data_IF_147084494904
#
_entry.id   IF_147084494904
#
_cell.length_a   1.000
_cell.length_b   1.000
_cell.length_c   1.000
_cell.angle_alpha   90.00
_cell.angle_beta   90.00
_cell.angle_gamma   90.00
#
_symmetry.space_group_name_H-M   'P 1'
#
loop_
_entity.id
_entity.type
_entity.pdbx_description
1 polymer ?
#
# COMPACT_ATOMS: atom_id res chain seq x y z
N UNK A 1 -13.46 -1.82 10.02
CA UNK A 1 -12.32 -2.52 10.68
C UNK A 1 -12.99 -1.91 11.89
N UNK A 2 -13.26 -2.65 13.05
CA UNK A 2 -13.15 -2.33 14.55
C UNK A 2 -11.55 -1.84 15.33
N UNK A 3 -11.57 -0.76 15.67
CA UNK A 3 -10.34 -0.43 16.28
C UNK A 3 -10.05 -1.69 17.45
N UNK A 4 -8.96 -2.08 17.36
CA UNK A 4 -8.45 -2.75 18.58
C UNK A 4 -9.05 -1.95 19.86
N UNK A 5 -9.68 -2.49 20.75
CA UNK A 5 -9.81 -2.14 22.59
C UNK A 5 -8.36 -1.72 22.65
N UNK A 6 -8.50 -0.30 23.53
CA UNK A 6 -7.46 0.01 24.33
C UNK A 6 -7.23 -0.93 25.81
N UNK A 7 -6.31 -1.01 25.81
CA UNK A 7 -4.52 -0.73 25.72
C UNK A 7 -4.38 -1.61 24.07
N UNK A 8 -3.51 -1.20 23.17
CA UNK A 8 -3.32 -2.52 22.25
C UNK A 8 -1.69 -1.95 21.52
N UNK A 9 -1.35 -2.80 21.34
CA UNK A 9 0.28 -2.75 20.74
C UNK A 9 0.17 -2.55 18.84
N UNK A 10 0.26 -1.39 18.45
CA UNK A 10 -0.31 -0.87 17.50
C UNK A 10 1.39 -2.20 16.62
N UNK A 11 1.55 -1.75 15.21
CA UNK A 11 2.21 -2.58 14.28
C UNK A 11 1.23 -3.67 13.78
N UNK A 12 1.67 -3.04 12.07
CA UNK A 12 0.92 -3.93 10.96
C UNK A 12 1.68 -5.00 9.96
N UNK A 13 2.80 -4.77 10.20
CA UNK A 13 3.74 -6.07 9.97
C UNK A 13 5.07 -5.49 10.68
N UNK A 14 5.37 -7.46 10.08
CA UNK A 14 7.09 -7.03 11.04
C UNK A 14 8.02 -7.84 9.83
N UNK A 15 9.12 -7.79 10.30
CA UNK A 15 10.24 -8.40 10.02
C UNK A 15 11.23 -9.19 11.12
N UNK A 16 11.71 -10.41 11.50
CA UNK A 16 12.84 -10.50 12.23
C UNK A 16 12.99 -11.77 12.09
N UNK A 17 14.05 -12.21 13.27
CA UNK A 17 14.23 -13.29 13.22
C UNK A 17 13.56 -14.35 14.54
N UNK A 18 14.08 -15.66 13.95
CA UNK A 18 13.05 -16.69 14.77
C UNK A 18 13.56 -16.95 15.98
N UNK A 19 13.59 -16.23 17.36
CA UNK A 19 14.41 -16.63 18.37
C UNK A 19 14.26 -18.12 19.18
N UNK A 20 13.04 -18.74 18.78
CA UNK A 20 12.35 -19.37 19.60
C UNK A 20 11.52 -20.16 18.76
N UNK A 21 10.77 -21.64 18.78
CA UNK A 21 10.12 -22.20 18.55
C UNK A 21 9.14 -23.26 19.18
N UNK A 22 7.62 -23.74 19.06
CA UNK A 22 7.46 -24.66 19.47
C UNK A 22 7.23 -25.86 19.32
N UNK A 23 6.79 -26.96 19.99
CA UNK A 23 7.53 -28.30 19.50
C UNK A 23 7.11 -28.94 17.95
N UNK A 24 5.73 -28.19 17.89
CA UNK A 24 5.00 -28.98 16.66
C UNK A 24 5.22 -28.40 15.35
N UNK A 25 6.01 -27.03 15.57
CA UNK A 25 6.59 -26.06 14.20
C UNK A 25 7.37 -26.79 13.03
N UNK A 26 7.03 -26.81 12.17
CA UNK A 26 8.33 -27.83 10.94
C UNK A 26 8.17 -26.41 10.14
N UNK A 27 7.17 -24.96 10.02
CA UNK A 27 7.69 -24.48 8.37
C UNK A 27 8.51 -23.31 8.84
N UNK A 28 9.59 -23.26 10.21
CA UNK A 28 10.81 -22.22 10.47
C UNK A 28 11.86 -22.85 11.71
N UNK A 29 12.76 -22.69 11.45
CA UNK A 29 13.85 -23.07 12.03
C UNK A 29 14.63 -21.77 13.04
N UNK A 30 15.35 -21.76 14.24
CA UNK A 30 15.44 -21.06 14.92
C UNK A 30 16.58 -20.49 14.43
N UNK A 31 17.20 -19.14 14.14
CA UNK A 31 17.60 -18.25 13.08
C UNK A 31 16.92 -17.72 11.79
N UNK A 32 15.79 -18.23 11.14
CA UNK A 32 15.75 -18.08 10.39
C UNK A 32 14.81 -16.68 9.80
N UNK A 33 14.82 -15.94 9.28
CA UNK A 33 14.01 -14.70 9.26
C UNK A 33 13.13 -14.60 8.39
N UNK A 34 12.36 -14.35 9.32
CA UNK A 34 10.35 -14.74 8.47
C UNK A 34 10.10 -12.95 8.69
N UNK A 35 9.06 -12.79 8.04
CA UNK A 35 8.11 -11.54 8.09
C UNK A 35 6.42 -12.05 8.22
N UNK A 36 6.01 -11.01 8.98
CA UNK A 36 4.18 -11.46 8.66
C UNK A 36 3.66 -10.35 8.73
N UNK A 37 2.70 -10.54 8.05
CA UNK A 37 1.16 -9.22 8.13
C UNK A 37 0.38 -9.52 9.37
N UNK A 38 0.80 -8.60 10.80
CA UNK A 38 0.32 -9.09 12.11
C UNK A 38 -1.16 -8.38 12.28
N UNK A 39 -1.42 -7.16 11.61
CA UNK A 39 -2.78 -6.13 11.61
C UNK A 39 -2.32 -5.44 13.31
N UNK A 40 -1.73 -6.05 14.36
CA UNK A 40 -1.70 -5.23 15.48
C UNK A 40 -0.26 -5.98 16.16
N UNK A 41 0.29 -5.58 16.89
CA UNK A 41 1.09 -6.46 18.12
C UNK A 41 2.86 -6.23 17.19
N UNK A 42 2.65 -5.50 16.15
CA UNK A 42 4.45 -5.51 15.40
C UNK A 42 5.12 -4.34 15.83
N UNK A 43 4.88 -3.58 17.30
CA UNK A 43 5.31 -2.54 17.59
C UNK A 43 6.23 -3.13 18.81
N UNK A 44 7.30 -4.30 18.77
CA UNK A 44 7.45 -5.09 20.09
C UNK A 44 9.05 -6.08 19.74
N UNK A 45 9.63 -5.74 19.96
CA UNK A 45 11.19 -6.48 20.01
C UNK A 45 10.92 -8.02 19.84
N UNK A 46 10.14 -8.68 20.78
CA UNK A 46 9.41 -10.12 20.35
C UNK A 46 7.92 -10.44 20.31
N UNK A 47 7.53 -11.04 19.43
CA UNK A 47 6.15 -11.02 19.40
C UNK A 47 6.09 -12.84 19.22
N UNK A 48 4.82 -13.02 19.86
CA UNK A 48 4.41 -14.80 19.15
C UNK A 48 3.27 -14.62 18.31
N UNK A 49 3.82 -15.70 17.36
CA UNK A 49 2.67 -15.65 16.27
C UNK A 49 2.52 -17.43 15.48
N UNK A 50 1.42 -17.54 15.34
CA UNK A 50 1.09 -18.81 14.51
C UNK A 50 2.16 -19.52 13.33
N UNK A 51 2.28 -20.35 13.12
CA UNK A 51 3.51 -20.71 12.17
C UNK A 51 2.57 -20.67 10.79
N UNK A 52 1.17 -20.56 10.65
CA UNK A 52 0.18 -19.92 9.68
C UNK A 52 0.35 -18.62 8.97
N UNK A 53 1.14 -17.92 9.99
CA UNK A 53 1.02 -16.49 9.90
C UNK A 53 2.60 -16.02 9.28
N UNK A 54 3.56 -16.64 9.52
CA UNK A 54 4.93 -16.90 8.91
C UNK A 54 4.77 -16.23 7.13
N UNK A 55 5.91 -15.88 7.43
CA UNK A 55 6.06 -15.61 5.66
C UNK A 55 7.68 -15.68 5.22
N UNK A 56 7.93 -16.90 4.60
CA UNK A 56 9.50 -16.79 4.39
C UNK A 56 9.79 -15.60 3.56
N UNK A 57 11.19 -15.08 4.45
CA UNK A 57 12.05 -14.01 3.51
C UNK A 57 13.31 -14.59 2.76
N UNK A 58 13.09 -14.72 1.52
CA UNK A 58 14.60 -15.37 0.45
C UNK A 58 14.98 -14.01 0.36
N UNK A 59 16.70 -14.87 0.93
CA UNK A 59 17.57 -14.00 0.35
C UNK A 59 18.09 -13.41 1.89
N UNK A 60 19.09 -12.24 1.86
CA UNK A 60 19.48 -11.10 2.98
C UNK A 60 19.16 -9.80 2.43
N UNK A 61 17.70 -9.82 2.31
CA UNK A 61 17.41 -8.04 1.80
C UNK A 61 18.05 -7.29 3.07
N UNK A 62 17.85 -5.68 3.18
CA UNK A 62 17.89 -5.14 4.39
C UNK A 62 16.44 -5.23 4.62
N UNK A 63 16.37 -5.63 6.33
CA UNK A 63 15.46 -5.75 6.71
C UNK A 63 13.84 -4.47 6.61
N UNK A 64 14.46 -3.20 6.67
CA UNK A 64 13.78 -2.08 6.65
C UNK A 64 12.73 -2.18 5.39
N UNK A 65 13.83 -2.39 3.75
CA UNK A 65 13.36 -2.70 2.52
C UNK A 65 12.26 -3.65 2.61
N UNK A 66 12.69 -4.68 3.29
CA UNK A 66 11.46 -6.09 3.51
C UNK A 66 10.86 -5.51 3.90
N UNK A 67 10.36 -4.85 5.36
CA UNK A 67 9.27 -4.72 5.93
C UNK A 67 8.56 -3.45 5.16
N UNK A 68 8.76 -2.93 4.40
CA UNK A 68 7.90 -2.17 3.49
C UNK A 68 7.11 -2.76 2.04
N UNK A 69 7.49 -4.18 1.91
CA UNK A 69 7.20 -5.06 0.72
C UNK A 69 6.42 -5.95 1.73
N UNK A 70 5.97 -6.15 2.67
CA UNK A 70 5.01 -7.06 3.44
C UNK A 70 3.41 -6.41 3.73
N UNK A 71 3.26 -4.70 3.19
CA UNK A 71 1.93 -4.17 3.25
C UNK A 71 2.20 -3.38 1.86
N UNK A 72 2.79 -2.59 1.91
CA UNK A 72 2.77 -1.47 1.13
C UNK A 72 2.90 -1.49 -0.11
N UNK A 73 3.85 -2.71 -0.30
CA UNK A 73 4.30 -2.99 -2.25
C UNK A 73 3.11 -3.95 -2.39
N UNK A 74 2.82 -5.27 -1.61
CA UNK A 74 1.89 -6.32 -1.51
C UNK A 74 0.33 -5.65 -2.29
N UNK A 75 -0.32 -4.34 -1.46
CA UNK A 75 -0.98 -3.28 -1.97
C UNK A 75 -0.95 -3.37 -3.45
N UNK A 76 -0.17 -2.20 -3.59
CA UNK A 76 0.32 -1.71 -4.69
C UNK A 76 0.36 -2.81 -6.11
N UNK A 77 1.19 -3.79 -5.70
CA UNK A 77 1.16 -4.71 -7.10
C UNK A 77 0.00 -5.20 -7.12
N UNK A 78 -0.85 -5.36 -6.00
CA UNK A 78 -1.82 -6.72 -6.47
C UNK A 78 -3.59 -5.47 -6.79
N UNK A 79 -3.29 -4.34 -6.40
CA UNK A 79 -3.98 -3.47 -6.68
C UNK A 79 -3.63 -3.14 -8.20
N UNK A 80 -3.11 -2.71 -8.88
CA UNK A 80 -2.48 -2.82 -10.11
C UNK A 80 -2.38 -4.14 -10.63
N UNK A 81 -2.33 -5.03 -10.51
CA UNK A 81 -1.98 -6.14 -11.36
C UNK A 81 -3.24 -7.53 -11.32
N UNK A 82 -3.75 -7.78 -10.20
CA UNK A 82 -5.02 -8.04 -9.47
C UNK A 82 -6.15 -8.08 -9.61
N UNK A 83 -6.65 -6.59 -9.23
CA UNK A 83 -7.32 -5.45 -9.05
C UNK A 83 -7.61 -4.97 -10.40
N UNK A 84 -6.89 -3.85 -10.77
CA UNK A 84 -7.40 -2.98 -11.88
C UNK A 84 -7.01 -3.62 -13.39
N UNK A 85 -5.66 -4.64 -13.37
CA UNK A 85 -5.16 -5.32 -14.31
C UNK A 85 -4.75 -4.30 -15.64
N UNK A 86 -4.33 -3.40 -15.01
CA UNK A 86 -3.43 -2.32 -15.92
C UNK A 86 -2.50 -2.93 -16.79
N UNK A 87 -2.45 -2.46 -18.30
CA UNK A 87 -1.52 -2.76 -19.08
C UNK A 87 -0.58 -1.52 -19.41
N UNK A 88 0.20 -1.98 -20.38
CA UNK A 88 1.24 -0.72 -20.95
C UNK A 88 0.28 0.34 -21.65
N UNK A 89 0.72 1.69 -20.97
CA UNK A 89 0.08 2.86 -22.09
C UNK A 89 -0.90 3.38 -21.43
N UNK A 90 -1.64 2.65 -20.78
CA UNK A 90 -2.98 2.79 -20.03
C UNK A 90 -2.66 4.42 -18.72
N UNK A 91 -3.62 4.92 -18.21
CA UNK A 91 -3.77 6.14 -18.40
C UNK A 91 -4.12 6.16 -16.52
N UNK A 92 -3.32 6.27 -15.55
CA UNK A 92 -4.13 5.82 -14.37
C UNK A 92 -3.76 7.01 -13.51
N UNK A 93 -4.52 7.17 -12.03
CA UNK A 93 -4.48 8.06 -11.44
C UNK A 93 -3.89 8.13 -9.93
N UNK A 94 -3.48 7.85 -8.91
CA UNK A 94 -2.59 7.81 -7.91
C UNK A 94 -2.87 8.77 -6.89
N UNK A 95 -4.05 8.63 -5.74
CA UNK A 95 -4.69 9.80 -4.72
C UNK A 95 -3.61 9.37 -3.60
N UNK A 96 -3.19 9.85 -2.96
CA UNK A 96 -1.40 9.69 -1.93
C UNK A 96 -0.47 8.92 -2.46
N UNK A 97 0.13 9.92 -3.69
CA UNK A 97 1.00 9.07 -4.32
C UNK A 97 2.03 9.25 -4.06
N UNK A 98 2.27 10.19 -2.59
CA UNK A 98 3.59 10.47 -2.25
C UNK A 98 3.61 9.36 -0.57
N UNK A 99 2.65 8.89 -0.30
CA UNK A 99 2.98 7.77 0.91
C UNK A 99 3.40 6.17 0.55
N UNK A 100 3.48 5.55 1.56
CA UNK A 100 4.33 4.28 1.46
C UNK A 100 3.77 3.76 -0.26
N UNK A 101 2.11 3.07 -0.35
CA UNK A 101 1.42 2.28 -1.08
C UNK A 101 1.70 3.56 -2.26
N UNK A 102 1.60 4.92 -1.83
CA UNK A 102 1.45 5.79 -3.21
C UNK A 102 2.90 5.45 -3.91
N UNK A 103 4.11 5.55 -3.26
CA UNK A 103 5.13 5.38 -4.01
C UNK A 103 5.73 4.20 -4.48
N UNK A 104 5.22 2.99 -3.51
CA UNK A 104 5.24 2.25 -4.48
C UNK A 104 4.62 1.49 -5.66
N UNK A 105 3.32 2.12 -5.57
CA UNK A 105 2.48 2.48 -7.19
C UNK A 105 3.02 2.97 -7.87
N UNK A 106 3.91 3.97 -7.81
CA UNK A 106 4.68 5.27 -9.07
C UNK A 106 5.90 4.03 -9.25
N UNK A 107 6.66 3.20 -8.55
CA UNK A 107 7.59 2.60 -8.90
C UNK A 107 7.20 1.18 -10.39
N UNK A 108 6.08 0.69 -9.14
CA UNK A 108 5.34 -0.54 -10.48
C UNK A 108 4.73 -0.01 -11.49
N UNK A 109 4.14 1.22 -11.38
CA UNK A 109 3.69 1.94 -12.40
C UNK A 109 4.59 2.05 -13.42
N UNK A 110 5.56 2.40 -13.18
CA UNK A 110 6.64 2.96 -13.68
C UNK A 110 7.20 1.81 -15.07
N UNK A 111 7.35 0.41 -14.06
CA UNK A 111 7.74 -0.79 -14.59
C UNK A 111 6.79 -1.50 -15.40
N UNK A 112 5.58 -1.16 -15.10
CA UNK A 112 4.30 -1.13 -15.83
C UNK A 112 4.35 -0.71 -17.20
N UNK A 113 5.15 0.81 -17.68
CA UNK A 113 4.68 1.35 -18.75
C UNK A 113 3.43 2.51 -18.34
N UNK A 114 3.08 2.61 -17.15
CA UNK A 114 1.80 3.85 -17.61
C UNK A 114 2.53 4.94 -17.25
N UNK A 115 1.12 5.43 -17.76
CA UNK A 115 0.76 6.82 -18.06
C UNK A 115 0.11 7.41 -16.36
N UNK A 116 1.15 7.83 -15.42
CA UNK A 116 0.75 8.33 -14.43
C UNK A 116 0.05 9.69 -14.06
N UNK A 117 -0.49 9.84 -13.25
CA UNK A 117 -1.12 11.14 -12.60
C UNK A 117 -0.83 11.24 -11.13
N UNK A 118 -0.47 11.75 -10.01
CA UNK A 118 -0.13 11.45 -9.21
C UNK A 118 -0.82 12.88 -7.92
N UNK A 119 -1.60 12.89 -7.17
CA UNK A 119 -2.23 13.73 -5.77
C UNK A 119 -0.96 13.42 -4.77
N UNK A 120 -0.57 14.65 -4.43
CA UNK A 120 0.09 15.18 -3.45
C UNK A 120 -0.07 16.47 -3.37
N UNK A 121 1.26 16.92 -1.61
CA UNK A 121 1.50 18.25 -1.62
C UNK A 121 2.47 18.77 -2.62
N UNK A 122 2.71 20.19 -2.94
CA UNK A 122 3.47 20.39 -3.81
C UNK A 122 4.93 20.14 -3.64
N UNK A 123 5.26 21.01 -2.16
CA UNK A 123 6.90 20.14 -1.75
C UNK A 123 7.16 18.83 -2.05
N UNK A 124 6.00 17.86 -2.37
CA UNK A 124 6.57 15.89 -2.46
C UNK A 124 6.29 15.91 -4.18
N UNK A 125 6.05 16.90 -4.89
CA UNK A 125 6.19 16.75 -6.60
C UNK A 125 7.42 16.32 -7.49
N UNK A 126 8.74 16.39 -6.44
CA UNK A 126 9.74 15.77 -6.94
C UNK A 126 10.05 14.53 -6.82
N UNK A 127 9.87 13.83 -6.31
CA UNK A 127 9.76 12.17 -6.06
C UNK A 127 8.73 11.54 -6.89
N UNK A 128 7.50 12.40 -7.05
CA UNK A 128 6.53 12.07 -8.43
C UNK A 128 6.94 12.15 -9.87
N UNK A 129 7.49 13.15 -9.56
CA UNK A 129 7.99 13.61 -11.13
C UNK A 129 9.27 12.43 -11.56
N UNK A 130 10.23 11.98 -10.33
CA UNK A 130 11.28 10.96 -10.99
C UNK A 130 10.68 9.44 -10.81
N UNK A 131 9.30 9.10 -10.82
CA UNK A 131 8.97 8.14 -11.13
C UNK A 131 7.75 8.13 -12.55
N UNK A 132 8.37 9.32 -12.99
CA UNK A 132 7.86 9.55 -14.22
C UNK A 132 6.14 9.81 -13.66
N UNK A 133 5.31 9.96 -13.27
CA UNK A 133 4.30 10.89 -12.56
C UNK A 133 4.08 12.11 -12.96
N UNK A 134 3.00 12.77 -13.92
CA UNK A 134 2.24 13.75 -13.43
C UNK A 134 1.55 14.41 -12.34
N UNK A 135 2.39 15.62 -11.90
CA UNK A 135 1.89 15.76 -10.13
C UNK A 135 0.85 16.72 -9.83
N UNK A 136 -0.06 16.50 -9.01
CA UNK A 136 -1.51 17.42 -9.26
C UNK A 136 -1.36 17.68 -7.83
N UNK A 137 -1.30 19.24 -7.46
CA UNK A 137 -1.29 19.89 -5.95
C UNK A 137 -2.38 19.80 -5.45
N UNK A 138 -3.42 18.94 -4.42
CA UNK A 138 -4.46 19.14 -4.14
C UNK A 138 -4.89 20.74 -3.35
N UNK A 139 -3.74 21.71 -3.02
CA UNK A 139 -4.08 22.46 -2.24
C UNK A 139 -4.47 23.50 -2.92
N UNK A 140 -3.95 23.68 -4.46
CA UNK A 140 -3.76 24.80 -5.46
C UNK A 140 -4.51 24.51 -6.72
N UNK A 141 -5.20 23.00 -7.21
CA UNK A 141 -5.45 22.52 -8.20
C UNK A 141 -6.62 21.67 -7.89
N UNK A 142 -7.68 21.58 -8.93
CA UNK A 142 -8.75 20.93 -9.08
C UNK A 142 -8.35 19.79 -10.38
N UNK A 143 -8.35 18.38 -8.96
CA UNK A 143 -7.40 17.22 -10.05
C UNK A 143 -8.78 16.81 -10.96
N UNK A 144 -10.48 17.19 -11.04
CA UNK A 144 -10.78 16.58 -12.00
C UNK A 144 -11.02 17.60 -13.01
N UNK A 145 -10.89 18.88 -12.58
CA UNK A 145 -10.67 19.38 -14.57
C UNK A 145 -9.38 19.46 -14.93
N UNK A 146 -7.74 18.83 -14.04
CA UNK A 146 -6.82 19.25 -14.52
C UNK A 146 -6.66 17.81 -15.31
N UNK A 147 -7.43 16.23 -15.14
CA UNK A 147 -7.28 15.45 -15.37
C UNK A 147 -8.65 15.16 -16.82
N UNK A 148 -10.01 16.05 -16.73
CA UNK A 148 -10.55 16.20 -17.29
C UNK A 148 -10.40 16.74 -18.89
N UNK A 149 -9.14 17.91 -18.68
CA UNK A 149 -8.42 18.71 -19.65
C UNK A 149 -7.33 17.96 -20.28
N UNK A 150 -6.49 17.51 -19.57
CA UNK A 150 -5.44 16.54 -19.98
C UNK A 150 -5.70 15.28 -21.01
N UNK A 151 -7.09 14.60 -19.91
CA UNK A 151 -6.94 12.81 -20.84
C UNK A 151 -8.79 12.82 -20.40
N UNK A 152 -9.43 13.81 -22.08
CA UNK A 152 -10.36 13.51 -22.26
C UNK A 152 -11.15 12.89 -23.35
N UNK A 153 -9.90 11.37 -22.75
CA UNK A 153 -10.54 10.37 -23.03
C UNK A 153 -11.07 9.55 -21.48
N UNK A 154 -10.38 9.75 -20.86
CA UNK A 154 -10.80 9.40 -19.56
C UNK A 154 -9.84 8.10 -19.29
N UNK A 155 -9.79 7.64 -17.47
CA UNK A 155 -8.61 7.14 -16.98
C UNK A 155 -9.10 5.49 -16.66
N UNK A 156 -8.08 4.72 -17.12
CA UNK A 156 -8.08 3.58 -17.45
C UNK A 156 -8.15 2.76 -15.39
N UNK A 157 -7.28 3.41 -14.82
CA UNK A 157 -7.56 3.38 -13.07
C UNK A 157 -7.67 4.35 -12.31
N UNK A 158 -7.95 4.42 -11.17
CA UNK A 158 -7.98 5.08 -9.88
C UNK A 158 -7.02 4.65 -8.78
N UNK A 159 -6.47 4.63 -8.05
CA UNK A 159 -5.77 4.05 -7.11
C UNK A 159 -6.46 5.00 -5.70
N UNK A 160 -6.84 4.56 -4.75
CA UNK A 160 -7.48 6.01 -4.17
C UNK A 160 -7.34 4.98 -2.33
N UNK A 161 -6.43 5.55 -1.78
CA UNK A 161 -5.50 5.30 -0.45
C UNK A 161 -6.67 6.59 0.62
N UNK A 162 -7.24 7.33 0.26
CA UNK A 162 -7.84 8.48 0.79
C UNK A 162 -9.32 8.53 1.28
N UNK A 163 -9.90 7.49 0.95
CA UNK A 163 -11.31 6.79 1.18
C UNK A 163 -12.67 7.99 0.92
N UNK A 164 -12.22 9.18 1.18
CA UNK A 164 -13.37 10.24 1.58
C UNK A 164 -13.32 11.32 0.24
N UNK A 165 -14.59 11.96 -0.66
CA UNK A 165 -14.46 12.75 -1.41
C UNK A 165 -13.93 12.72 -2.64
N UNK A 166 -12.55 11.88 -2.97
CA UNK A 166 -12.03 11.52 -4.33
C UNK A 166 -13.08 11.18 -5.13
N UNK A 167 -13.37 9.95 -4.36
CA UNK A 167 -14.65 8.85 -5.13
C UNK A 167 -15.43 9.38 -5.92
N UNK A 168 -16.30 10.05 -5.37
CA UNK A 168 -17.40 11.35 -5.80
C UNK A 168 -17.29 12.07 -6.54
N UNK A 169 -16.08 12.79 -6.55
CA UNK A 169 -15.64 13.92 -7.64
C UNK A 169 -15.04 13.14 -8.66
N UNK A 170 -14.42 11.86 -8.43
CA UNK A 170 -13.65 11.74 -9.53
C UNK A 170 -13.42 9.84 -10.36
N UNK A 171 -15.07 9.89 -10.14
CA UNK A 171 -15.65 8.39 -10.61
C UNK A 171 -16.21 8.50 -11.78
N UNK A 172 -16.50 9.52 -12.04
CA UNK A 172 -16.67 10.13 -13.44
C UNK A 172 -15.78 10.26 -14.59
N UNK A 173 -14.14 10.41 -14.06
CA UNK A 173 -13.32 10.64 -15.35
C UNK A 173 -12.92 9.06 -15.53
N UNK A 174 -13.56 8.00 -14.72
CA UNK A 174 -12.68 7.11 -15.85
C UNK A 174 -13.71 6.82 -16.98
N UNK A 175 -12.92 5.94 -18.00
CA UNK A 175 -13.81 5.64 -19.30
C UNK A 175 -14.27 4.33 -19.13
N UNK A 176 -15.22 4.10 -20.32
CA UNK A 176 -15.80 2.78 -20.44
C UNK A 176 -14.97 1.54 -20.05
N UNK A 177 -15.01 0.78 -19.51
CA UNK A 177 -14.25 -0.24 -19.17
C UNK A 177 -13.36 -0.24 -17.65
N UNK A 178 -13.23 1.31 -17.60
CA UNK A 178 -12.12 1.82 -15.73
C UNK A 178 -12.55 1.35 -14.80
N UNK A 179 -11.64 1.27 -13.92
CA UNK A 179 -11.88 0.23 -12.37
C UNK A 179 -11.28 1.85 -11.77
N UNK A 180 -11.86 1.92 -10.72
CA UNK A 180 -11.99 2.36 -9.42
C UNK A 180 -11.22 1.70 -7.87
N UNK A 181 -9.93 1.41 -8.23
CA UNK A 181 -9.86 0.81 -6.57
C UNK A 181 -9.75 1.46 -5.31
N UNK A 182 -10.27 1.38 -4.72
CA UNK A 182 -10.35 2.06 -3.12
C UNK A 182 -9.76 1.01 -2.43
N UNK A 183 -8.21 1.58 -1.51
CA UNK A 183 -7.53 0.36 -0.34
C UNK A 183 -7.43 1.24 0.63
N UNK A 184 -8.33 2.24 0.92
CA UNK A 184 -8.03 2.66 2.19
C UNK A 184 -9.15 2.36 2.82
N UNK A 185 -9.21 1.96 4.05
CA UNK A 185 -10.23 1.97 5.11
C UNK A 185 -10.91 2.71 5.56
N UNK A 186 -12.31 3.04 5.60
CA UNK A 186 -13.05 4.00 6.60
C UNK A 186 -12.89 3.60 8.06
N UNK A 187 -12.72 4.94 8.85
CA UNK A 187 -12.27 5.04 10.01
C UNK A 187 -13.74 4.85 10.70
N UNK A 188 -14.80 5.02 10.19
CA UNK A 188 -16.40 4.38 11.38
C UNK A 188 -17.20 3.74 10.33
N UNK A 189 -17.94 2.83 11.08
CA UNK A 189 -18.74 1.81 10.78
C UNK A 189 -20.11 2.54 9.54
N UNK A 190 -20.31 3.70 9.55
CA UNK A 190 -20.96 4.81 9.24
C UNK A 190 -20.71 4.82 7.82
N UNK A 191 -19.38 5.13 7.50
CA UNK A 191 -18.39 5.42 6.61
C UNK A 191 -18.30 4.11 5.94
N UNK A 192 -18.26 2.33 6.32
CA UNK A 192 -18.43 1.55 5.45
C UNK A 192 -19.49 1.17 4.96
N UNK A 193 -20.75 1.25 5.85
CA UNK A 193 -21.91 1.30 5.23
C UNK A 193 -22.22 1.95 3.99
N UNK A 194 -21.66 3.34 3.94
CA UNK A 194 -21.85 4.05 2.96
C UNK A 194 -21.17 3.65 1.22
N UNK A 195 -19.78 3.07 1.99
CA UNK A 195 -18.90 3.02 0.74
C UNK A 195 -19.48 1.43 0.18
N UNK A 196 -19.55 0.47 1.25
CA UNK A 196 -20.28 -0.72 0.43
C UNK A 196 -22.01 0.01 -0.60
N UNK A 197 -23.22 0.71 -0.16
CA UNK A 197 -23.90 1.22 -0.99
C UNK A 197 -23.36 1.63 -1.86
N UNK A 198 -21.95 2.51 -1.83
CA UNK A 198 -21.18 3.13 -3.36
C UNK A 198 -21.27 1.78 -4.17
N UNK A 199 -20.45 0.80 -3.45
CA UNK A 199 -20.17 -0.48 -4.72
C UNK A 199 -21.39 -0.74 -5.02
N UNK A 200 -22.43 -0.56 -4.56
CA UNK A 200 -23.75 -1.47 -4.97
C UNK A 200 -23.84 -0.68 -5.51
N UNK A 201 -24.61 0.75 -5.79
CA UNK A 201 -25.23 1.12 -6.83
C UNK A 201 -24.01 1.65 -7.97
N UNK A 202 -22.77 2.39 -7.44
CA UNK A 202 -21.89 2.47 -9.41
C UNK A 202 -21.62 1.58 -9.95
N UNK A 203 -21.37 0.01 -9.46
CA UNK A 203 -21.46 -0.89 -10.18
C UNK A 203 -22.39 -1.47 -11.09
N UNK A 204 -23.86 -1.20 -10.38
CA UNK A 204 -25.66 -1.03 -11.24
C UNK A 204 -25.14 -0.20 -12.38
N UNK A 205 -24.84 0.92 -12.38
CA UNK A 205 -24.69 1.75 -13.24
C UNK A 205 -24.58 1.51 -15.05
N UNK A 206 -25.16 1.53 -15.63
CA UNK A 206 -24.66 1.25 -16.89
C UNK A 206 -23.93 1.87 -17.40
N UNK A 207 -22.83 2.23 -17.09
CA UNK A 207 -21.81 3.03 -17.79
C UNK A 207 -20.42 2.36 -18.05
N UNK A 208 -20.80 1.23 -17.58
CA UNK A 208 -19.13 0.15 -17.88
C UNK A 208 -18.30 0.69 -16.78
N UNK A 209 -18.37 1.26 -16.24
CA UNK A 209 -17.18 1.66 -14.84
C UNK A 209 -17.38 0.59 -13.83
N UNK A 210 -16.10 0.61 -13.09
CA UNK A 210 -16.34 -0.14 -11.82
C UNK A 210 -16.02 0.02 -10.58
N UNK A 211 -16.28 -0.17 -9.46
CA UNK A 211 -15.29 0.21 -8.29
C UNK A 211 -15.13 -0.85 -7.52
N UNK A 212 -13.70 -1.30 -7.64
CA UNK A 212 -13.55 -2.23 -6.42
C UNK A 212 -13.09 -1.96 -4.89
N UNK A 213 -13.38 -2.51 -3.91
CA UNK A 213 -12.80 -2.81 -2.58
C UNK A 213 -11.65 -3.37 -2.41
N UNK A 214 -10.11 -3.29 -1.83
CA UNK A 214 -9.17 -3.84 -2.08
C UNK A 214 -8.83 -4.01 -0.71
N UNK A 215 -8.54 -5.11 0.04
CA UNK A 215 -8.07 -5.32 1.45
C UNK A 215 -6.94 -6.45 1.23
N UNK A 216 -5.86 -6.26 1.84
CA UNK A 216 -4.92 -7.47 1.82
C UNK A 216 -5.13 -8.32 2.74
N UNK A 217 -4.82 -9.92 2.63
CA UNK A 217 -5.18 -10.75 3.67
C UNK A 217 -4.25 -12.32 3.23
N UNK A 218 -3.42 -12.65 4.69
CA UNK A 218 -2.90 -13.24 4.62
C UNK A 218 -3.83 -14.84 4.54
N UNK A 219 -5.02 -14.92 4.89
CA UNK A 219 -5.68 -16.14 5.44
C UNK A 219 -5.51 -16.94 4.86
N UNK A 220 -6.09 -18.75 4.61
CA UNK A 220 -6.37 -19.26 4.37
C UNK A 220 -6.65 -19.26 2.69
N UNK A 221 -7.47 -18.55 2.16
CA UNK A 221 -8.45 -18.19 0.85
C UNK A 221 -7.00 -17.03 0.26
N UNK A 222 -6.08 -16.61 0.52
CA UNK A 222 -5.38 -15.48 -0.22
C UNK A 222 -3.94 -15.66 -0.04
N UNK A 223 -3.39 -16.32 0.66
CA UNK A 223 -2.61 -16.81 1.08
C UNK A 223 -1.61 -17.50 0.00
N UNK A 224 -2.07 -18.26 -1.02
CA UNK A 224 -0.74 -18.05 -2.29
C UNK A 224 -0.77 -17.34 -3.06
N UNK A 225 -1.72 -16.39 -3.45
CA UNK A 225 -1.82 -15.25 -3.77
C UNK A 225 -0.73 -14.43 -3.57
N UNK A 226 -0.91 -14.35 -2.18
CA UNK A 226 0.13 -13.03 -1.29
C UNK A 226 1.42 -13.48 -1.87
N UNK A 227 1.74 -15.06 -1.52
CA UNK A 227 2.88 -15.45 -1.39
C UNK A 227 3.63 -15.59 -2.54
N UNK A 228 3.17 -15.84 -3.44
CA UNK A 228 3.24 -15.65 -5.76
C UNK A 228 3.89 -13.80 -5.61
N UNK A 229 2.72 -13.20 -5.28
CA UNK A 229 3.17 -11.23 -5.32
C UNK A 229 4.46 -11.31 -4.20
N UNK A 230 4.29 -11.89 -3.55
CA UNK A 230 5.83 -11.40 -2.40
C UNK A 230 7.03 -11.79 -2.56
N UNK A 231 6.95 -13.24 -3.92
CA UNK A 231 8.66 -13.93 -4.24
C UNK A 231 8.83 -12.83 -5.71
N UNK A 232 7.47 -12.54 -6.44
CA UNK A 232 7.93 -11.40 -7.63
C UNK A 232 8.38 -9.96 -7.29
N UNK A 233 7.88 -9.72 -5.84
CA UNK A 233 8.57 -8.40 -5.43
C UNK A 233 9.82 -8.54 -4.98
N UNK A 234 10.20 -9.85 -4.07
CA UNK A 234 11.58 -10.11 -3.60
C UNK A 234 12.59 -10.07 -5.00
N UNK A 235 11.87 -10.81 -5.82
CA UNK A 235 13.01 -10.62 -7.10
C UNK A 235 12.99 -9.02 -7.81
N UNK A 236 12.21 -8.41 -7.70
CA UNK A 236 12.18 -6.93 -8.38
C UNK A 236 13.02 -6.21 -6.99
N UNK A 237 13.46 -6.46 -6.15
CA UNK A 237 14.14 -5.54 -4.90
C UNK A 237 15.45 -6.18 -5.15
N UNK A 238 16.04 -7.48 -5.23
CA UNK A 238 16.85 -8.51 -5.29
C UNK A 238 17.88 -7.53 -6.83
N UNK A 239 16.63 -7.45 -8.14
CA UNK A 239 17.39 -6.50 -9.47
C UNK A 239 17.49 -5.26 -9.18
N UNK A 240 17.10 -4.43 -7.87
CA UNK A 240 16.90 -3.19 -8.26
C UNK A 240 15.89 -2.59 -9.05
N UNK A 241 14.79 -3.55 -9.61
CA UNK A 241 13.75 -2.61 -10.03
C UNK A 241 13.08 -1.64 -9.31
N UNK A 242 13.03 -1.99 -7.76
CA UNK A 242 11.92 -1.35 -6.59
C UNK A 242 13.08 -1.20 -5.94
N UNK A 243 13.05 0.42 -5.48
CA UNK A 243 13.81 0.49 -4.05
C UNK A 243 12.58 1.30 -3.07
N UNK A 244 12.66 1.04 -2.05
CA UNK A 244 11.62 1.33 -0.81
C UNK A 244 11.84 2.38 -0.69
N UNK A 245 11.14 3.42 -0.83
CA UNK A 245 11.34 5.43 -0.46
C UNK A 245 11.02 5.19 1.25
N UNK A 246 12.29 4.94 2.11
CA UNK A 246 12.22 4.84 3.49
C UNK A 246 12.54 6.35 3.58
N UNK A 247 12.04 7.35 4.29
CA UNK A 247 12.35 8.86 4.42
C UNK A 247 13.35 8.51 5.72
N UNK A 248 12.71 7.55 6.60
CA UNK A 248 13.20 7.78 8.39
C UNK A 248 13.46 6.39 8.72
N UNK A 249 14.31 5.94 9.38
CA UNK A 249 14.51 4.67 10.24
C UNK A 249 14.14 5.60 11.57
N UNK A 250 13.68 4.71 12.96
CA UNK A 250 13.52 5.23 14.34
C UNK A 250 13.75 4.06 14.97
N UNK A 251 14.59 3.91 16.25
CA UNK A 251 14.56 2.79 17.25
C UNK A 251 12.81 2.58 17.43
N UNK A 252 12.59 1.37 17.41
CA UNK A 252 11.20 1.26 18.27
C UNK A 252 10.83 1.77 19.53
N UNK A 253 12.09 1.86 20.42
CA UNK A 253 11.30 2.93 21.63
C UNK A 253 10.91 4.35 21.41
N UNK A 254 11.42 5.16 19.77
CA UNK A 254 10.92 6.38 19.70
C UNK A 254 9.43 5.82 18.51
N UNK A 255 9.04 5.46 18.58
CA UNK A 255 7.82 4.80 18.11
C UNK A 255 6.69 5.79 17.86
N UNK A 256 6.77 6.93 19.51
CA UNK A 256 5.68 7.96 19.58
C UNK A 256 6.28 9.31 18.42
N UNK A 257 7.63 9.28 18.55
CA UNK A 257 8.61 10.26 17.37
C UNK A 257 7.68 9.83 16.07
N UNK A 258 8.42 8.75 15.58
CA UNK A 258 7.88 8.16 14.09
C UNK A 258 6.23 8.82 13.88
N UNK A 259 5.40 8.18 14.75
CA UNK A 259 4.11 8.53 14.54
C UNK A 259 3.53 10.25 14.67
N UNK A 260 4.48 11.14 15.35
CA UNK A 260 4.34 12.33 15.27
C UNK A 260 4.65 12.61 13.96
N UNK A 261 5.72 12.42 13.31
CA UNK A 261 5.95 12.85 11.86
C UNK A 261 5.39 12.33 10.89
N UNK A 262 4.66 11.11 11.39
CA UNK A 262 3.54 10.38 10.27
C UNK A 262 2.00 11.85 9.93
N UNK A 263 2.01 11.99 11.59
CA UNK A 263 0.77 12.40 11.85
C UNK A 263 0.75 14.17 11.27
N UNK A 264 2.47 14.60 10.91
CA UNK A 264 2.28 15.91 10.52
C UNK A 264 2.21 16.03 8.89
N UNK A 265 2.13 14.98 7.87
CA UNK A 265 1.88 14.64 7.09
C UNK A 265 2.77 15.21 5.65
N UNK A 266 4.17 15.43 6.79
CA UNK A 266 5.23 15.67 5.70
C UNK A 266 6.31 14.31 5.29
N UNK A 267 5.65 13.45 5.43
CA UNK A 267 6.14 11.95 4.91
C UNK A 267 6.22 11.56 3.40
N UNK A 268 7.25 11.37 3.45
CA UNK A 268 7.49 10.41 1.76
C UNK A 268 7.86 9.19 2.06
N UNK A 269 7.26 8.03 1.50
CA UNK A 269 7.25 6.96 1.00
C UNK A 269 6.98 6.39 2.84
N UNK A 270 7.78 5.76 3.60
CA UNK A 270 7.62 5.18 4.44
C UNK A 270 8.58 5.70 5.88
N UNK A 271 8.12 5.26 7.25
CA UNK A 271 8.76 5.40 8.55
C UNK A 271 9.03 4.17 8.89
N UNK A 272 10.00 3.53 9.11
CA UNK A 272 10.46 2.06 9.58
C UNK A 272 10.91 2.40 11.04
N UNK A 273 10.51 1.54 11.78
CA UNK A 273 10.81 1.43 13.18
C UNK A 273 11.85 -0.14 13.33
N UNK A 274 12.81 0.32 13.46
CA UNK A 274 14.05 -1.13 13.60
C UNK A 274 14.29 -1.57 15.21
N UNK A 275 14.60 -2.59 15.61
CA UNK A 275 15.48 -2.59 16.54
C UNK A 275 16.89 -2.03 16.76
N UNK A 276 17.45 -1.54 17.74
CA UNK A 276 18.24 -0.49 17.97
C UNK A 276 19.53 -1.24 17.42
N UNK A 277 20.32 -2.46 17.47
CA UNK A 277 21.39 -2.54 16.58
C UNK A 277 21.33 -2.72 15.44
N UNK A 278 20.17 -2.80 14.43
CA UNK A 278 19.97 -2.29 12.80
C UNK A 278 20.36 -0.60 12.77
N UNK A 279 20.48 0.15 13.42
CA UNK A 279 20.29 1.63 13.27
C UNK A 279 21.84 2.08 12.44
#
# INVERSE_FOLDING_TARGET
PIAPKIPFVPGYAVIGTVDAIGQDVACAAVGDTVAALTVSGGYAEYIYLDEGQLIPVPGAPDPAEAATLILNYIVAYQTLHRAARVEAGEVVLIIGASGGVGTALLQLGKLAGLRMYGIASKSKHPILAEYGAIPIDYHTEDFVEVIRQAEPGGLDAVFDGMVWGYLDRGFSLLRRGGTWVQYGNPLSFSGLLRLLGKLVVLNLLPNGRSLKLYGTTTSKFGRGRYLEDWATLFELLEEGKIEPVIMQKYPILEAARANALLESGEVVGNVVLVAPELL
#
